data_IF_534922753621
#
_entry.id   IF_534922753621
#
_cell.length_a   1.000
_cell.length_b   1.000
_cell.length_c   1.000
_cell.angle_alpha   90.00
_cell.angle_beta   90.00
_cell.angle_gamma   90.00
#
_symmetry.space_group_name_H-M   'P 1'
#
loop_
_entity.id
_entity.type
_entity.pdbx_description
1 polymer ?
#
# COMPACT_ATOMS: atom_id res chain seq x y z
N UNK A 1 8.97 7.20 -3.15
CA UNK A 1 7.89 7.64 -3.50
C UNK A 1 7.21 8.50 -3.02
N UNK A 2 6.66 9.66 -3.35
CA UNK A 2 5.95 10.53 -2.91
C UNK A 2 4.65 10.75 -2.61
N UNK A 3 4.13 10.19 -3.44
CA UNK A 3 2.16 10.09 -3.22
C UNK A 3 1.62 9.54 -1.66
N UNK A 4 2.36 7.98 -1.69
CA UNK A 4 1.73 7.76 -0.31
C UNK A 4 2.05 9.15 0.66
N UNK A 5 3.06 9.61 1.06
CA UNK A 5 4.04 10.38 2.07
C UNK A 5 3.03 11.57 1.85
N UNK A 6 2.97 12.19 0.67
CA UNK A 6 2.43 13.20 0.54
C UNK A 6 1.18 13.43 0.38
N UNK A 7 0.40 12.78 0.26
CA UNK A 7 -1.35 12.49 -0.04
C UNK A 7 -2.15 11.79 0.75
N UNK A 8 -1.39 10.66 0.78
CA UNK A 8 -2.80 9.12 1.55
C UNK A 8 -2.24 9.49 2.87
N UNK A 9 -1.32 9.21 3.45
CA UNK A 9 -1.16 9.65 4.70
C UNK A 9 -1.31 10.57 5.23
N UNK A 10 -1.35 11.72 4.87
CA UNK A 10 -1.63 12.87 5.83
C UNK A 10 -3.16 13.29 6.21
N UNK A 11 -3.90 12.67 4.97
CA UNK A 11 -5.07 12.42 4.40
C UNK A 11 -6.40 12.06 5.53
N UNK A 12 -5.43 10.56 5.61
CA UNK A 12 -6.14 9.40 5.67
C UNK A 12 -6.90 9.69 7.13
N UNK A 13 -5.94 10.54 8.74
CA UNK A 13 -6.56 10.77 9.85
C UNK A 13 -8.33 10.90 9.84
N UNK A 14 -8.71 12.03 9.01
CA UNK A 14 -9.52 12.61 8.60
C UNK A 14 -11.03 12.03 7.42
N UNK A 15 -9.96 10.99 6.57
CA UNK A 15 -11.09 10.03 5.68
C UNK A 15 -10.88 8.94 6.21
N UNK A 16 -10.44 8.13 6.99
CA UNK A 16 -9.99 6.50 7.51
C UNK A 16 -11.82 6.20 7.84
N UNK A 17 -13.18 6.94 7.89
CA UNK A 17 -14.41 6.76 8.35
C UNK A 17 -14.96 6.34 6.65
N UNK A 18 -14.85 7.06 5.99
CA UNK A 18 -15.56 7.20 4.69
C UNK A 18 -14.53 6.59 3.63
N UNK A 19 -13.24 5.83 3.60
CA UNK A 19 -12.94 4.93 2.41
C UNK A 19 -12.14 3.69 3.54
N UNK A 20 -11.88 2.88 2.28
CA UNK A 20 -11.43 1.55 2.48
C UNK A 20 -9.93 1.69 1.72
N UNK A 21 -8.78 1.47 2.05
CA UNK A 21 -7.67 1.20 1.50
C UNK A 21 -7.40 -0.27 1.48
N UNK A 22 -7.36 -0.44 0.21
CA UNK A 22 -6.61 -1.83 0.27
C UNK A 22 -4.83 -1.23 -0.52
N UNK A 23 -4.09 -1.93 -0.36
CA UNK A 23 -2.79 -1.56 -0.36
C UNK A 23 -1.91 -2.70 -1.02
N UNK A 24 -1.55 -2.69 -2.24
CA UNK A 24 -1.24 -3.57 -2.86
C UNK A 24 0.42 -2.96 -3.69
N UNK A 25 1.52 -3.86 -2.31
CA UNK A 25 2.93 -3.34 -3.17
C UNK A 25 3.73 -4.31 -3.78
N UNK A 26 3.45 -4.03 -5.25
CA UNK A 26 4.01 -4.93 -6.38
C UNK A 26 4.45 -4.10 -7.57
N UNK A 27 3.59 -2.80 -8.02
CA UNK A 27 4.48 -1.80 -8.69
C UNK A 27 4.48 -2.53 -10.28
N UNK A 28 5.62 -1.91 -10.96
CA UNK A 28 5.94 -2.72 -12.22
C UNK A 28 6.91 -3.85 -12.10
N UNK A 29 6.81 -4.32 -11.05
CA UNK A 29 7.51 -5.20 -10.59
C UNK A 29 6.90 -7.04 -12.05
N UNK A 30 7.78 -7.68 -11.90
CA UNK A 30 7.19 -9.10 -12.60
C UNK A 30 7.53 -10.11 -11.87
N UNK A 31 6.68 -11.42 -11.39
CA UNK A 31 6.72 -12.59 -11.62
C UNK A 31 6.58 -13.53 -12.13
N UNK A 32 7.36 -14.96 -12.27
CA UNK A 32 7.46 -16.19 -12.48
C UNK A 32 7.49 -17.22 -12.20
N UNK A 33 7.21 -18.15 -12.57
CA UNK A 33 8.07 -19.52 -12.24
C UNK A 33 7.67 -20.71 -13.10
N UNK A 34 9.06 -21.76 -13.13
CA UNK A 34 9.31 -22.44 -13.90
C UNK A 34 8.09 -23.94 -14.05
N UNK A 35 7.79 -24.15 -12.68
CA UNK A 35 6.78 -24.72 -12.41
C UNK A 35 5.79 -24.51 -11.61
N UNK A 36 4.55 -25.31 -11.35
CA UNK A 36 3.37 -24.88 -10.45
C UNK A 36 3.97 -24.53 -8.99
N UNK A 37 5.25 -25.55 -8.53
CA UNK A 37 5.13 -25.85 -7.43
C UNK A 37 6.77 -24.99 -6.80
N UNK A 38 7.56 -24.36 -8.06
CA UNK A 38 8.75 -24.05 -8.06
C UNK A 38 8.58 -22.56 -7.36
N UNK A 39 9.55 -22.59 -6.60
CA UNK A 39 9.98 -20.76 -5.94
C UNK A 39 9.64 -19.63 -7.58
N UNK A 40 9.22 -18.66 -6.56
CA UNK A 40 8.78 -17.39 -7.70
C UNK A 40 10.18 -16.83 -7.92
N UNK A 41 10.16 -16.23 -8.65
CA UNK A 41 11.26 -15.11 -9.30
C UNK A 41 10.30 -13.86 -9.68
N UNK A 42 10.93 -13.19 -8.93
CA UNK A 42 11.18 -11.39 -9.37
C UNK A 42 12.09 -10.36 -9.58
N UNK A 43 10.97 -9.37 -10.78
CA UNK A 43 12.16 -8.79 -11.40
C UNK A 43 11.41 -7.27 -11.36
N UNK A 44 12.50 -6.76 -10.58
CA UNK A 44 11.70 -5.14 -9.84
C UNK A 44 12.77 -4.01 -10.62
N UNK A 45 11.91 -2.98 -11.01
CA UNK A 45 12.49 -2.31 -11.85
C UNK A 45 14.35 -1.16 -10.98
N UNK A 46 13.69 -0.97 -9.81
CA UNK A 46 14.84 -0.57 -8.73
C UNK A 46 15.52 -1.87 -8.46
N UNK A 47 15.62 -2.87 -8.86
CA UNK A 47 16.95 -4.14 -8.64
C UNK A 47 15.91 -4.99 -7.05
N UNK A 48 17.44 -5.91 -6.81
CA UNK A 48 16.47 -6.77 -5.49
C UNK A 48 16.62 -5.71 -4.57
N UNK A 49 16.75 -4.84 -4.33
CA UNK A 49 16.26 -3.74 -3.09
C UNK A 49 14.48 -4.00 -3.15
N UNK A 50 13.72 -3.24 -3.91
CA UNK A 50 12.64 -3.05 -3.97
C UNK A 50 12.18 -4.33 -3.83
N UNK A 51 12.31 -5.13 -4.16
CA UNK A 51 11.99 -6.76 -4.69
C UNK A 51 11.58 -7.17 -2.83
N UNK A 52 12.65 -7.16 -2.49
CA UNK A 52 12.76 -7.35 -0.36
C UNK A 52 11.82 -6.09 -0.08
N UNK A 53 11.68 -5.04 -0.47
CA UNK A 53 11.10 -3.80 0.12
C UNK A 53 9.52 -4.43 0.09
N UNK A 54 8.80 -4.92 -1.04
CA UNK A 54 7.83 -4.91 -1.35
C UNK A 54 7.31 -5.97 -0.34
N UNK A 55 8.16 -7.25 -0.93
CA UNK A 55 8.05 -8.82 0.18
C UNK A 55 7.66 -7.99 1.28
N UNK A 56 8.40 -7.20 2.05
CA UNK A 56 8.54 -7.10 3.34
C UNK A 56 7.18 -6.33 3.75
N UNK A 57 6.44 -5.16 2.80
CA UNK A 57 5.51 -4.45 3.50
C UNK A 57 4.42 -5.74 3.08
N UNK A 58 4.18 -6.64 1.65
CA UNK A 58 3.15 -7.48 1.54
C UNK A 58 3.27 -8.58 3.17
N UNK A 59 4.49 -8.63 3.77
CA UNK A 59 4.30 -9.40 5.07
C UNK A 59 3.76 -8.18 6.29
N UNK A 60 3.88 -7.53 6.06
CA UNK A 60 3.37 -6.50 7.25
C UNK A 60 2.16 -6.14 7.11
N UNK A 61 1.40 -5.86 5.72
CA UNK A 61 -0.29 -6.09 5.44
C UNK A 61 -0.91 -7.47 6.25
N UNK A 62 -0.41 -8.64 5.96
CA UNK A 62 -0.98 -9.84 6.40
C UNK A 62 -0.68 -10.19 7.47
N UNK A 63 0.19 -9.53 8.48
CA UNK A 63 0.89 -9.88 9.87
C UNK A 63 -0.25 -9.17 10.70
N UNK A 64 -0.42 -7.63 10.29
CA UNK A 64 -2.01 -6.94 10.73
C UNK A 64 -3.09 -7.94 10.50
N UNK A 65 -2.78 -8.12 9.47
CA UNK A 65 -4.60 -8.46 9.54
C UNK A 65 -4.86 -9.77 10.51
N UNK A 66 -3.57 -10.64 10.29
CA UNK A 66 -3.91 -11.71 11.30
C UNK A 66 -3.42 -12.12 13.03
N UNK A 67 -2.85 -10.78 13.34
CA UNK A 67 -2.86 -10.08 14.78
C UNK A 67 -3.20 -9.06 15.45
N UNK A 68 -3.69 -7.86 14.70
CA UNK A 68 -3.87 -6.51 15.69
C UNK A 68 -5.31 -6.84 15.48
N UNK A 69 -6.37 -5.96 15.96
CA UNK A 69 -7.87 -5.70 15.83
C UNK A 69 -8.44 -5.12 15.04
N UNK A 70 -9.33 -5.86 14.17
CA UNK A 70 -10.00 -5.42 12.99
C UNK A 70 -9.86 -3.91 12.69
N UNK A 71 -10.28 -3.15 13.67
CA UNK A 71 -10.60 -1.71 13.65
C UNK A 71 -9.23 -0.93 13.49
N UNK A 72 -8.01 -1.52 14.03
CA UNK A 72 -7.04 -0.60 13.67
C UNK A 72 -6.12 -1.41 12.02
N UNK A 73 -6.83 -2.21 11.47
CA UNK A 73 -6.00 -2.63 10.52
C UNK A 73 -5.38 -1.66 9.62
N UNK A 74 -6.44 -1.02 9.06
CA UNK A 74 -5.59 0.03 7.99
C UNK A 74 -5.09 1.16 8.25
N UNK A 75 -5.35 1.72 9.62
CA UNK A 75 -4.50 2.75 10.24
C UNK A 75 -3.23 1.97 10.57
N UNK A 76 -2.70 0.91 10.85
CA UNK A 76 -1.48 0.48 11.20
C UNK A 76 -0.95 0.61 9.82
N UNK A 77 -1.45 -0.24 8.81
CA UNK A 77 -1.33 -0.65 7.45
C UNK A 77 -0.91 0.30 7.15
N UNK A 78 -1.22 1.69 6.44
CA UNK A 78 -0.99 3.05 5.82
C UNK A 78 -0.45 4.22 6.99
N UNK A 79 0.09 3.78 7.85
CA UNK A 79 1.09 4.41 8.68
C UNK A 79 2.67 3.50 8.37
N UNK A 80 2.69 2.51 8.77
CA UNK A 80 3.50 1.33 8.42
C UNK A 80 4.16 1.90 6.95
N UNK A 81 2.95 1.66 5.91
CA UNK A 81 3.79 1.76 4.29
C UNK A 81 4.49 3.12 4.57
N UNK A 82 3.64 3.85 4.92
CA UNK A 82 3.91 5.21 4.76
C UNK A 82 5.50 5.88 5.20
N UNK A 83 5.92 5.11 6.68
CA UNK A 83 7.01 5.06 7.46
C UNK A 83 8.06 4.59 6.34
N UNK A 84 7.77 2.86 6.00
CA UNK A 84 8.98 2.51 5.16
C UNK A 84 9.29 2.91 4.03
N UNK A 85 7.95 3.74 3.40
CA UNK A 85 7.79 4.71 2.09
C UNK A 85 8.98 6.09 1.87
N UNK A 86 8.96 6.45 3.47
CA UNK A 86 9.47 7.65 3.97
C UNK A 86 11.16 7.61 3.93
N UNK A 87 11.61 6.36 4.74
CA UNK A 87 12.64 6.03 4.85
C UNK A 87 13.95 6.27 4.08
N UNK A 88 15.05 6.36 3.99
CA UNK A 88 16.06 6.34 3.20
C UNK A 88 16.80 4.84 2.57
N UNK A 89 16.16 4.11 3.47
CA UNK A 89 16.45 2.52 2.69
C UNK A 89 14.65 1.69 3.09
N UNK A 90 14.29 2.37 1.88
CA UNK A 90 12.62 1.63 2.30
C UNK A 90 12.98 -0.42 2.47
N UNK A 91 13.65 -0.67 1.22
CA UNK A 91 13.71 -2.04 1.19
C UNK A 91 13.86 -2.80 2.42
N UNK A 92 14.74 -1.96 4.12
CA UNK A 92 15.30 -2.60 4.87
C UNK A 92 14.14 -2.17 5.96
N UNK A 93 13.27 -1.28 5.88
CA UNK A 93 12.57 -0.19 6.71
C UNK A 93 11.81 -0.70 7.63
N UNK A 94 10.73 -1.82 7.13
CA UNK A 94 9.53 -2.68 7.63
C UNK A 94 9.60 -2.87 9.28
N UNK A 95 10.35 -3.80 9.35
CA UNK A 95 11.17 -4.17 10.91
C UNK A 95 11.00 -2.84 12.00
N UNK A 96 11.52 -1.68 11.42
CA UNK A 96 11.64 -0.82 12.39
C UNK A 96 10.17 -0.09 12.14
N UNK A 97 10.15 0.19 11.12
CA UNK A 97 8.17 0.61 11.27
C UNK A 97 7.60 0.06 11.65
N UNK A 98 7.32 -1.01 11.93
CA UNK A 98 6.79 -2.10 12.41
C UNK A 98 6.63 -1.50 14.23
N UNK A 99 8.02 -1.05 14.74
CA UNK A 99 8.12 -0.82 16.32
C UNK A 99 7.59 0.70 16.61
N UNK A 100 8.25 1.43 15.07
CA UNK A 100 7.46 2.89 15.36
C UNK A 100 6.24 2.89 15.75
N UNK A 101 5.29 2.26 14.34
CA UNK A 101 3.98 2.46 14.78
C UNK A 101 3.03 1.83 15.66
N UNK A 102 3.50 1.21 16.34
CA UNK A 102 3.37 1.01 17.73
C UNK A 102 2.53 -0.74 17.46
N UNK A 103 3.03 -1.80 16.47
CA UNK A 103 2.53 -3.26 16.10
C UNK A 103 2.96 -3.60 17.64
N UNK A 104 2.58 -4.51 17.83
CA UNK A 104 2.27 -5.44 19.18
C UNK A 104 3.85 -6.65 18.70
N UNK A 105 3.99 -7.32 19.88
CA UNK A 105 5.16 -8.27 19.84
C UNK A 105 4.84 -9.30 18.98
N UNK A 106 3.60 -9.83 18.96
CA UNK A 106 3.34 -10.88 18.21
C UNK A 106 3.66 -10.61 16.01
N UNK A 107 2.52 -9.49 16.17
CA UNK A 107 2.55 -8.69 14.70
C UNK A 107 3.98 -8.78 14.59
N UNK A 108 4.75 -7.95 14.85
CA UNK A 108 6.29 -8.10 14.93
C UNK A 108 6.96 -9.46 14.58
N UNK A 109 6.36 -10.06 15.09
CA UNK A 109 7.04 -11.83 15.09
C UNK A 109 6.86 -12.08 13.85
N UNK A 110 5.60 -12.23 13.26
CA UNK A 110 4.71 -12.43 12.51
C UNK A 110 5.05 -11.50 11.09
N UNK A 111 6.19 -10.86 10.92
CA UNK A 111 6.45 -9.86 10.12
C UNK A 111 8.02 -10.91 10.07
N UNK A 112 8.74 -10.68 10.91
CA UNK A 112 9.89 -11.18 10.78
C UNK A 112 10.07 -12.27 10.40
N UNK A 113 9.13 -13.42 11.03
CA UNK A 113 9.08 -14.74 10.31
C UNK A 113 8.63 -15.05 8.69
N UNK A 114 7.60 -14.12 7.94
CA UNK A 114 6.88 -14.37 6.90
C UNK A 114 8.24 -13.97 6.12
N UNK A 115 9.39 -12.51 6.37
CA UNK A 115 10.43 -12.27 5.68
C UNK A 115 11.26 -13.53 5.71
N UNK A 116 10.95 -14.10 6.30
CA UNK A 116 12.48 -15.17 6.15
C UNK A 116 11.95 -16.18 5.40
N UNK A 117 10.64 -16.50 5.00
CA UNK A 117 9.87 -17.79 4.64
C UNK A 117 9.54 -17.41 3.27
N UNK A 118 9.16 -18.85 2.60
CA UNK A 118 8.51 -18.51 1.33
C UNK A 118 7.00 -17.90 1.23
N UNK A 119 6.77 -17.30 2.43
CA UNK A 119 5.12 -16.70 2.41
C UNK A 119 5.44 -15.26 2.37
N UNK A 120 6.59 -14.54 1.90
CA UNK A 120 7.11 -13.43 1.49
C UNK A 120 6.82 -13.75 -0.16
N UNK A 121 7.38 -14.96 -0.79
CA UNK A 121 7.06 -14.66 -2.21
C UNK A 121 5.49 -14.75 -2.51
N UNK A 122 4.80 -16.00 -2.04
CA UNK A 122 3.60 -16.25 -2.42
C UNK A 122 2.60 -14.66 -2.15
N UNK A 123 2.85 -13.82 -1.03
CA UNK A 123 1.97 -12.65 -0.73
C UNK A 123 2.78 -11.72 -2.13
N UNK A 124 4.03 -11.46 -2.50
CA UNK A 124 4.34 -10.91 -2.92
C UNK A 124 3.75 -11.08 -5.19
N UNK A 125 3.64 -12.40 -5.24
CA UNK A 125 2.74 -12.96 -6.31
C UNK A 125 1.69 -12.98 -6.26
N UNK A 126 0.99 -12.66 -4.94
CA UNK A 126 -0.37 -12.60 -4.68
C UNK A 126 -0.82 -11.21 -5.45
N UNK A 127 0.03 -10.16 -4.85
CA UNK A 127 -0.19 -9.05 -5.25
C UNK A 127 0.17 -8.66 -6.78
N UNK A 128 1.23 -9.32 -7.55
CA UNK A 128 1.28 -9.09 -8.97
C UNK A 128 0.30 -9.74 -9.94
N UNK A 129 -0.65 -10.62 -9.58
CA UNK A 129 -1.61 -11.63 -9.90
C UNK A 129 -2.22 -10.04 -10.05
N UNK A 130 -2.46 -9.31 -8.59
CA UNK A 130 -3.77 -7.95 -9.09
C UNK A 130 -3.42 -7.58 -9.13
N UNK A 131 -2.43 -7.10 -9.59
CA UNK A 131 -1.53 -5.70 -10.82
C UNK A 131 -1.94 -5.87 -11.72
N UNK A 132 -1.64 -7.46 -12.56
CA UNK A 132 -1.58 -8.17 -13.45
C UNK A 132 -3.02 -7.97 -14.17
N UNK A 133 -4.23 -8.29 -13.07
CA UNK A 133 -5.92 -8.32 -13.24
C UNK A 133 -6.46 -6.72 -13.48
N UNK A 134 -5.53 -5.63 -13.39
CA UNK A 134 -5.75 -4.53 -13.11
C UNK A 134 -5.17 -3.89 -14.93
N UNK A 135 -3.96 -4.05 -14.92
CA UNK A 135 -3.50 -3.55 -16.07
C UNK A 135 -2.03 -4.20 -16.34
N UNK A 136 -1.71 -5.04 -17.45
CA UNK A 136 -0.74 -5.53 -17.85
C UNK A 136 0.03 -5.22 -19.65
N UNK A 137 1.42 -4.94 -18.88
CA UNK A 137 2.18 -4.51 -18.13
C UNK A 137 1.70 -2.99 -17.59
N UNK A 138 1.64 -3.15 -16.34
CA UNK A 138 1.24 -1.67 -15.09
C UNK A 138 1.97 -0.40 -16.09
N UNK A 139 1.30 0.84 -16.57
CA UNK A 139 2.11 1.74 -17.03
C UNK A 139 2.77 3.38 -16.44
N UNK A 140 1.84 3.08 -14.63
CA UNK A 140 2.39 4.14 -13.89
C UNK A 140 2.34 3.74 -12.72
N UNK A 141 2.72 4.30 -11.69
CA UNK A 141 2.79 4.07 -10.39
C UNK A 141 3.16 5.81 -9.70
N UNK A 142 2.35 5.65 -8.98
CA UNK A 142 1.31 4.96 -8.08
C UNK A 142 0.25 5.07 -9.21
N UNK A 143 -0.62 3.64 -9.26
CA UNK A 143 -2.14 3.38 -10.18
C UNK A 143 -2.70 3.35 -8.65
N UNK A 144 -3.98 4.35 -8.82
CA UNK A 144 -5.16 4.99 -7.71
C UNK A 144 -6.13 4.09 -8.43
N UNK A 145 -6.89 3.40 -7.52
CA UNK A 145 -8.20 2.84 -8.32
C UNK A 145 -9.30 2.82 -7.35
N UNK A 146 -10.81 3.51 -7.72
CA UNK A 146 -11.26 4.17 -6.79
C UNK A 146 -12.64 3.37 -7.25
N UNK A 147 -13.17 2.87 -5.98
CA UNK A 147 -14.47 1.89 -6.18
C UNK A 147 -14.04 1.22 -7.04
N UNK A 148 -13.13 -0.04 -6.93
CA UNK A 148 -12.89 -0.93 -7.74
C UNK A 148 -12.67 -0.42 -9.53
N UNK A 149 -12.91 0.82 -10.09
CA UNK A 149 -12.71 0.96 -10.85
C UNK A 149 -11.31 2.56 -11.57
N UNK A 150 -10.57 1.83 -12.50
CA UNK A 150 -9.52 2.94 -12.84
C UNK A 150 -10.02 3.33 -13.70
N UNK A 151 -10.13 5.16 -13.78
CA UNK A 151 -9.72 6.07 -14.86
C UNK A 151 -8.47 6.47 -15.04
N UNK A 152 -8.46 7.57 -16.15
CA UNK A 152 -7.43 8.33 -16.47
C UNK A 152 -7.67 9.22 -15.26
N UNK A 153 -9.07 10.09 -15.54
CA UNK A 153 -9.73 11.21 -15.01
C UNK A 153 -8.87 11.15 -13.02
N UNK A 154 -9.60 10.30 -12.82
CA UNK A 154 -9.64 9.81 -11.31
C UNK A 154 -7.76 9.77 -11.10
N UNK A 155 -7.35 8.80 -11.99
CA UNK A 155 -5.45 8.75 -11.68
C UNK A 155 -5.05 10.23 -11.57
N UNK A 156 -5.31 11.33 -12.67
CA UNK A 156 -5.06 12.47 -12.48
C UNK A 156 -5.39 13.15 -11.44
N UNK A 157 -6.46 13.36 -10.76
CA UNK A 157 -7.41 13.78 -9.90
C UNK A 157 -6.23 13.58 -8.66
N UNK A 158 -6.16 11.81 -8.40
CA UNK A 158 -5.70 11.46 -7.24
C UNK A 158 -4.15 11.80 -7.12
N UNK A 159 -3.84 11.73 -8.27
CA UNK A 159 -2.21 12.58 -8.00
C UNK A 159 -2.40 13.79 -7.90
N UNK A 160 -2.79 15.01 -8.00
CA UNK A 160 -2.71 16.52 -7.74
C UNK A 160 -3.59 16.55 -6.20
N UNK A 161 -4.60 15.76 -6.20
CA UNK A 161 -5.47 16.37 -5.08
C UNK A 161 -6.23 15.39 -4.16
N UNK A 162 -5.53 14.27 -3.68
CA UNK A 162 -6.27 12.65 -3.54
C UNK A 162 -7.60 13.40 -2.56
N UNK A 163 -7.19 13.84 -1.15
CA UNK A 163 -8.82 14.35 -0.84
C UNK A 163 -9.71 15.02 -1.59
N UNK A 164 -9.50 16.10 -2.54
CA UNK A 164 -10.26 16.56 -2.78
C UNK A 164 -11.52 15.14 -4.05
N UNK A 165 -10.38 14.49 -4.81
CA UNK A 165 -10.76 13.76 -5.21
C UNK A 165 -11.78 12.67 -4.47
N UNK A 166 -11.08 12.00 -3.32
CA UNK A 166 -12.62 12.06 -2.35
C UNK A 166 -14.20 12.15 -1.89
N UNK A 167 -13.30 13.30 -1.67
CA UNK A 167 -14.80 14.00 -1.29
C UNK A 167 -15.57 14.66 -2.20
N UNK A 168 -15.69 14.54 -3.16
CA UNK A 168 -16.20 13.97 -4.78
C UNK A 168 -17.28 13.21 -4.86
N UNK A 169 -16.09 12.35 -4.50
CA UNK A 169 -16.71 10.80 -4.74
C UNK A 169 -17.86 10.10 -3.26
N UNK A 170 -17.64 11.00 -2.24
CA UNK A 170 -18.78 11.06 -0.46
C UNK A 170 -20.15 11.92 -1.51
N UNK A 171 -20.69 10.59 -0.83
CA UNK A 171 -22.21 11.01 -0.72
C UNK A 171 -22.77 11.86 0.46
N UNK A 172 -22.17 10.74 1.29
CA UNK A 172 -22.74 10.88 2.55
C UNK A 172 -22.02 12.34 3.17
N UNK A 173 -22.73 12.61 4.69
CA UNK A 173 -21.60 13.46 5.81
C UNK A 173 -20.25 13.72 5.60
N UNK A 174 -19.74 14.98 4.76
CA UNK A 174 -18.41 14.83 4.35
C UNK A 174 -17.64 15.64 5.62
N UNK A 175 -16.49 15.41 5.66
CA UNK A 175 -15.55 15.56 6.43
C UNK A 175 -14.99 17.00 6.53
N UNK A 176 -14.23 17.56 7.90
CA UNK A 176 -13.74 18.96 7.64
C UNK A 176 -12.97 18.79 6.61
N UNK A 177 -12.06 18.10 6.16
CA UNK A 177 -11.06 18.16 4.63
C UNK A 177 -11.75 18.43 3.39
N UNK A 178 -13.41 18.18 3.66
CA UNK A 178 -13.71 18.55 2.33
C UNK A 178 -14.00 19.84 2.35
N UNK A 179 -14.30 20.76 3.20
CA UNK A 179 -15.31 21.89 3.67
C UNK A 179 -13.82 22.70 3.13
N UNK A 180 -12.43 22.63 2.94
CA UNK A 180 -11.55 23.78 2.88
C UNK A 180 -11.51 24.02 1.29
N UNK A 181 -12.55 24.40 0.47
CA UNK A 181 -12.42 25.07 -0.53
C UNK A 181 -13.37 25.11 -1.54
N UNK A 182 -14.02 26.41 -0.24
CA UNK A 182 -14.96 27.57 -1.09
C UNK A 182 -14.28 28.59 -1.08
N UNK A 183 -12.79 28.83 -1.31
CA UNK A 183 -12.18 30.06 -1.47
C UNK A 183 -10.92 29.66 -2.60
N UNK A 184 -11.06 29.19 -3.80
CA UNK A 184 -10.23 29.98 -4.82
C UNK A 184 -10.69 30.77 -5.66
N UNK A 185 -10.38 31.57 -6.18
CA UNK A 185 -10.98 32.87 -6.69
C UNK A 185 -10.37 32.55 -8.37
#
# INVERSE_FOLDING_TARGET
MRWIVNQLVPSYPELKRHIHVTLVPFGKATHHRESETGPWQFLCQHGPSECRGNKAQACAIHAIRSSEATENHQPLMVNLVGCAMLAGTPGTAVPQCAQAVGLNTEARKLIDDCIASPLADNLLAANGDKTEALQSPLRFVPTIVINGVYSKENQDEAIRNFPKLICRHLTAEKPSICSSESAEN
#
